data_IF_210963845131
#
_entry.id   IF_210963845131
#
_cell.length_a   1.000
_cell.length_b   1.000
_cell.length_c   1.000
_cell.angle_alpha   90.00
_cell.angle_beta   90.00
_cell.angle_gamma   90.00
#
_symmetry.space_group_name_H-M   'P 1'
#
loop_
_entity.id
_entity.type
_entity.pdbx_description
1 polymer ?
#
# COMPACT_ATOMS: atom_id res chain seq x y z
N UNK A 1 -14.77 6.25 54.10
CA UNK A 1 -13.35 6.87 52.75
C UNK A 1 -13.63 6.46 51.47
N UNK A 2 -12.98 7.23 50.47
CA UNK A 2 -13.26 7.10 49.44
C UNK A 2 -11.99 6.72 48.49
N UNK A 3 -12.04 6.55 47.21
CA UNK A 3 -10.69 6.32 46.62
C UNK A 3 -10.49 4.75 45.95
N UNK A 4 -10.50 4.19 44.51
CA UNK A 4 -10.78 5.17 43.08
C UNK A 4 -11.31 4.45 41.88
N UNK A 5 -11.47 5.44 41.15
CA UNK A 5 -12.28 5.05 39.69
C UNK A 5 -11.01 5.63 38.58
N UNK A 6 -10.16 5.12 38.31
CA UNK A 6 -9.61 6.03 36.72
C UNK A 6 -8.50 6.22 36.38
N UNK A 7 -8.17 5.36 35.19
CA UNK A 7 -6.90 6.10 34.17
C UNK A 7 -6.49 5.02 33.11
N UNK A 8 -7.19 5.28 32.24
CA UNK A 8 -6.34 4.42 30.98
C UNK A 8 -7.07 4.93 29.22
N UNK A 9 -8.27 5.64 29.49
CA UNK A 9 -8.95 5.58 28.48
C UNK A 9 -8.82 7.06 27.56
N UNK A 10 -8.20 8.29 28.51
CA UNK A 10 -8.05 9.41 27.78
C UNK A 10 -6.69 9.56 26.93
N UNK A 11 -5.65 9.24 27.32
CA UNK A 11 -4.47 9.22 26.76
C UNK A 11 -4.59 8.85 25.29
N UNK A 12 -5.35 7.56 24.53
CA UNK A 12 -5.16 7.40 23.18
C UNK A 12 -6.05 8.55 22.45
N UNK A 13 -7.06 8.58 23.28
CA UNK A 13 -8.28 9.39 22.85
C UNK A 13 -8.02 11.25 22.33
N UNK A 14 -7.24 11.54 23.47
CA UNK A 14 -6.57 13.17 23.03
C UNK A 14 -5.52 13.00 22.64
N UNK A 15 -4.60 11.91 22.15
CA UNK A 15 -3.44 12.42 21.15
C UNK A 15 -4.40 12.00 19.71
N UNK A 16 -5.14 11.60 19.38
CA UNK A 16 -6.46 11.36 18.55
C UNK A 16 -6.70 12.41 18.25
N UNK A 17 -7.32 13.43 19.09
CA UNK A 17 -7.95 14.76 19.08
C UNK A 17 -6.62 15.66 18.65
N UNK A 18 -5.71 15.17 19.16
CA UNK A 18 -4.34 16.04 18.65
C UNK A 18 -3.75 15.82 17.32
N UNK A 19 -3.86 14.58 16.53
CA UNK A 19 -3.81 14.40 15.11
C UNK A 19 -4.10 14.90 14.33
N UNK A 20 -5.56 15.50 14.84
CA UNK A 20 -6.27 15.99 13.85
C UNK A 20 -5.27 17.03 12.85
N UNK A 21 -4.60 16.80 11.69
CA UNK A 21 -4.21 17.10 10.61
C UNK A 21 -5.77 17.32 9.56
N UNK A 22 -5.61 17.72 8.47
CA UNK A 22 -6.90 17.96 7.38
C UNK A 22 -7.68 16.53 6.94
N UNK A 23 -8.62 16.40 8.03
CA UNK A 23 -9.57 15.45 7.93
C UNK A 23 -10.78 16.12 6.41
N UNK A 24 -10.80 14.75 6.09
CA UNK A 24 -11.54 14.97 4.54
C UNK A 24 -12.50 14.23 4.93
N UNK A 25 -13.61 14.23 4.13
CA UNK A 25 -14.71 13.27 3.73
C UNK A 25 -14.96 12.86 2.62
N UNK A 26 -14.76 11.40 2.23
CA UNK A 26 -14.77 10.91 0.78
C UNK A 26 -15.94 10.49 0.75
N UNK A 27 -16.98 10.51 -0.52
CA UNK A 27 -18.29 10.02 -1.11
C UNK A 27 -18.05 8.74 -1.64
N UNK A 28 -18.53 7.91 -1.70
CA UNK A 28 -18.68 6.67 -2.78
C UNK A 28 -19.34 7.25 -4.51
N UNK A 29 -18.60 7.46 -5.59
CA UNK A 29 -19.18 7.44 -6.75
C UNK A 29 -19.64 6.26 -6.96
N UNK A 30 -19.35 5.18 -7.18
CA UNK A 30 -19.54 3.66 -7.72
C UNK A 30 -18.30 2.89 -7.20
N UNK A 31 -18.63 1.11 -7.46
CA UNK A 31 -18.06 0.42 -6.91
C UNK A 31 -17.90 -0.86 -8.03
N UNK A 32 -16.64 -1.35 -8.37
CA UNK A 32 -16.14 -2.51 -9.25
C UNK A 32 -15.84 -3.69 -8.37
N UNK A 33 -15.93 -5.26 -8.44
CA UNK A 33 -15.73 -6.00 -8.02
C UNK A 33 -14.72 -6.88 -9.39
N UNK A 34 -13.60 -6.27 -9.29
CA UNK A 34 -12.29 -6.39 -10.07
C UNK A 34 -12.07 -7.94 -10.41
N UNK A 35 -11.74 -8.45 -8.83
CA UNK A 35 -11.89 -9.99 -8.34
C UNK A 35 -12.67 -10.28 -7.66
N UNK A 36 -13.03 -11.43 -7.23
CA UNK A 36 -13.99 -11.90 -5.82
C UNK A 36 -13.26 -11.98 -4.90
N UNK A 37 -11.87 -10.83 -4.67
CA UNK A 37 -11.07 -10.88 -3.30
C UNK A 37 -10.77 -9.76 -3.85
N UNK A 38 -10.92 -8.70 -4.66
CA UNK A 38 -10.44 -7.47 -4.83
C UNK A 38 -11.18 -6.50 -5.18
N UNK A 39 -11.60 -5.09 -4.70
CA UNK A 39 -12.82 -4.68 -5.14
C UNK A 39 -12.12 -3.33 -5.14
N UNK A 40 -12.67 -2.59 -5.85
CA UNK A 40 -12.57 -0.99 -6.65
C UNK A 40 -13.53 0.01 -5.94
N UNK A 41 -13.59 0.77 -5.04
CA UNK A 41 -14.34 2.48 -4.80
C UNK A 41 -14.02 3.22 -5.59
N UNK A 42 -14.60 4.12 -6.26
CA UNK A 42 -14.65 5.49 -6.96
C UNK A 42 -15.14 6.39 -6.02
N UNK A 43 -14.05 7.57 -5.75
CA UNK A 43 -14.77 8.39 -4.97
C UNK A 43 -14.78 10.00 -4.81
N UNK A 44 -15.17 11.03 -4.79
CA UNK A 44 -14.81 12.27 -4.49
C UNK A 44 -14.51 12.23 -3.53
N UNK A 45 -13.23 13.37 -3.52
CA UNK A 45 -12.07 13.29 -2.54
C UNK A 45 -12.39 14.41 -1.32
N UNK A 46 -13.40 15.20 -1.07
CA UNK A 46 -13.99 16.12 -0.30
C UNK A 46 -13.08 17.50 -0.31
N UNK A 47 -12.09 17.74 -1.60
CA UNK A 47 -10.99 19.09 -2.04
C UNK A 47 -9.67 18.32 -1.23
N UNK A 48 -9.43 17.32 -1.07
CA UNK A 48 -7.73 16.44 -0.04
C UNK A 48 -7.12 16.74 -1.30
N UNK A 49 -7.10 16.37 -2.49
CA UNK A 49 -5.97 16.73 -3.39
C UNK A 49 -5.80 17.84 -3.56
N UNK A 50 -7.03 18.49 -4.02
CA UNK A 50 -6.34 20.64 -4.14
C UNK A 50 -5.65 20.82 -2.70
N UNK A 51 -5.78 20.33 -1.35
CA UNK A 51 -5.31 20.59 -0.59
C UNK A 51 -4.05 20.02 -0.02
N UNK A 52 -3.72 18.68 -0.82
CA UNK A 52 -2.74 18.17 -0.38
C UNK A 52 -1.22 18.38 -1.45
N UNK A 53 -1.88 18.20 -2.78
CA UNK A 53 -0.97 17.86 -4.00
C UNK A 53 -1.29 15.99 -3.86
N UNK A 54 -0.50 15.53 -4.64
CA UNK A 54 -0.35 14.53 -5.27
C UNK A 54 1.75 14.15 -5.39
N UNK A 55 0.96 12.56 -5.50
CA UNK A 55 2.67 12.04 -5.44
C UNK A 55 2.75 10.69 -5.63
N UNK A 56 3.93 9.66 -5.90
CA UNK A 56 3.52 8.38 -6.18
C UNK A 56 3.45 7.61 -4.81
N UNK A 57 2.78 6.43 -4.83
CA UNK A 57 2.50 5.78 -3.83
C UNK A 57 2.18 6.40 -2.71
N UNK A 58 0.83 7.75 -2.69
CA UNK A 58 -0.02 7.90 -2.19
C UNK A 58 -0.84 7.84 -1.35
N UNK A 59 -0.99 7.75 0.02
CA UNK A 59 -1.95 6.94 0.80
C UNK A 59 -2.32 7.84 1.95
N UNK A 60 -4.09 7.14 2.59
CA UNK A 60 -5.12 8.11 3.21
C UNK A 60 -5.10 7.05 4.24
N UNK A 61 -5.24 7.78 5.54
CA UNK A 61 -5.70 6.71 6.60
C UNK A 61 -7.26 6.82 6.53
N UNK A 62 -8.53 6.20 6.41
CA UNK A 62 -9.52 5.40 6.49
C UNK A 62 -10.17 5.43 8.08
N UNK A 63 -11.45 6.18 8.59
CA UNK A 63 -11.91 5.61 9.71
C UNK A 63 -12.93 4.80 9.58
N UNK A 64 -12.92 3.92 10.12
CA UNK A 64 -14.19 2.56 9.95
C UNK A 64 -14.51 2.30 11.34
N UNK A 65 -15.85 2.14 11.53
CA UNK A 65 -16.41 2.16 12.34
C UNK A 65 -16.43 0.36 12.87
N UNK A 66 -16.02 0.09 14.10
CA UNK A 66 -15.81 -1.40 14.57
C UNK A 66 -16.52 -1.70 15.45
N UNK A 67 -17.66 -1.79 15.44
CA UNK A 67 -19.07 -2.20 16.76
C UNK A 67 -19.22 -0.86 17.76
N UNK A 68 -19.09 0.15 16.86
CA UNK A 68 -19.05 1.55 17.50
C UNK A 68 -17.65 2.04 18.39
N UNK A 69 -16.81 1.75 17.81
CA UNK A 69 -15.35 1.98 17.84
C UNK A 69 -14.56 2.27 16.92
N UNK A 70 -13.58 3.70 16.70
CA UNK A 70 -13.21 4.05 15.46
C UNK A 70 -11.97 3.11 15.00
N UNK A 71 -11.84 2.32 13.96
CA UNK A 71 -10.72 1.97 13.51
C UNK A 71 -10.16 2.37 12.27
N UNK A 72 -8.90 2.85 12.36
CA UNK A 72 -8.42 3.05 11.04
C UNK A 72 -7.39 2.28 10.17
N UNK A 73 -7.16 2.51 8.71
CA UNK A 73 -6.81 1.32 7.55
C UNK A 73 -5.96 2.66 6.83
N UNK A 74 -4.57 2.34 6.53
CA UNK A 74 -4.30 2.81 5.23
C UNK A 74 -4.58 2.38 3.98
N UNK A 75 -5.11 3.28 2.99
CA UNK A 75 -5.34 2.48 1.79
C UNK A 75 -4.37 4.10 0.25
N UNK A 76 -4.43 3.11 -0.37
CA UNK A 76 -3.02 4.06 -1.21
C UNK A 76 -4.38 4.96 -2.59
N UNK A 77 -4.18 5.88 -2.96
CA UNK A 77 -5.32 6.29 -4.18
C UNK A 77 -4.35 5.64 -5.51
N UNK A 78 -5.91 5.31 -6.28
CA UNK A 78 -5.49 5.31 -7.27
C UNK A 78 -6.22 6.08 -8.41
N UNK A 79 -5.21 6.53 -9.15
CA UNK A 79 -6.03 7.63 -10.36
C UNK A 79 -6.19 8.68 -9.78
N UNK A 80 -5.42 9.33 -8.92
CA UNK A 80 -6.29 10.55 -7.88
C UNK A 80 -5.72 12.15 -9.42
N UNK A 81 -7.17 12.42 -9.53
CA UNK A 81 -7.46 13.12 -10.18
C UNK A 81 -7.75 15.14 -9.87
N UNK A 82 -6.72 15.54 -8.85
CA UNK A 82 -6.99 16.96 -8.66
C UNK A 82 -7.71 17.53 -9.54
N UNK A 83 -7.93 17.72 -10.41
CA UNK A 83 -9.07 19.36 -11.24
C UNK A 83 -10.48 18.78 -11.14
N UNK A 84 -10.22 17.41 -10.77
CA UNK A 84 -12.04 16.46 -10.83
C UNK A 84 -12.33 16.24 -9.47
N UNK A 85 -11.13 16.21 -8.16
CA UNK A 85 -11.47 15.74 -7.14
C UNK A 85 -12.35 14.58 -6.83
N UNK A 86 -11.47 14.06 -7.40
CA UNK A 86 -11.95 12.20 -7.89
C UNK A 86 -10.40 11.28 -7.65
N UNK A 87 -10.80 9.94 -6.98
CA UNK A 87 -10.08 8.86 -7.42
C UNK A 87 -10.44 7.77 -7.00
N UNK A 88 -9.72 6.23 -6.95
CA UNK A 88 -10.11 5.23 -6.47
C UNK A 88 -9.77 4.80 -4.98
N UNK A 89 -10.20 3.96 -4.64
CA UNK A 89 -9.69 2.94 -3.36
C UNK A 89 -9.53 1.51 -3.98
N UNK A 90 -8.77 0.72 -3.61
CA UNK A 90 -8.56 -0.81 -4.11
C UNK A 90 -8.59 -1.54 -2.93
N UNK A 91 -9.32 -2.62 -2.41
CA UNK A 91 -9.70 -3.30 -1.35
C UNK A 91 -8.97 -4.61 -1.89
N UNK A 92 -7.82 -5.38 -1.16
CA UNK A 92 -7.68 -6.78 -0.82
C UNK A 92 -8.53 -7.27 0.14
N UNK A 93 -9.83 -8.10 -0.42
CA UNK A 93 -10.69 -8.67 0.15
C UNK A 93 -10.54 -9.56 1.61
N UNK A 94 -10.53 -9.35 2.73
CA UNK A 94 -10.10 -10.36 4.12
C UNK A 94 -11.40 -10.03 4.94
N UNK A 95 -11.17 -10.58 6.16
CA UNK A 95 -12.10 -10.96 7.45
C UNK A 95 -12.17 -9.17 7.74
N UNK A 96 -13.14 -8.31 8.07
CA UNK A 96 -12.66 -7.20 9.34
C UNK A 96 -13.24 -6.06 8.17
N UNK A 97 -13.44 -5.48 9.22
CA UNK A 97 -14.69 -4.10 9.21
C UNK A 97 -14.43 -3.21 7.98
N UNK A 98 -13.02 -3.07 7.75
CA UNK A 98 -12.83 -2.75 6.65
C UNK A 98 -13.00 -3.24 4.93
N UNK A 99 -12.77 -4.42 4.88
CA UNK A 99 -13.49 -5.58 3.83
C UNK A 99 -14.62 -5.19 4.08
N UNK A 100 -15.28 -5.60 4.92
CA UNK A 100 -16.77 -5.43 5.14
C UNK A 100 -17.75 -3.74 4.92
N UNK A 101 -17.33 -2.92 5.09
CA UNK A 101 -17.73 -1.85 4.68
C UNK A 101 -16.97 -1.54 3.09
N UNK A 102 -16.31 -2.18 2.42
CA UNK A 102 -16.12 -1.84 1.26
C UNK A 102 -17.28 -2.81 0.07
N UNK A 103 -17.24 -3.87 0.87
CA UNK A 103 -18.32 -4.85 0.29
C UNK A 103 -19.95 -4.43 0.26
N UNK A 104 -20.06 -3.83 1.08
CA UNK A 104 -21.53 -2.97 1.22
C UNK A 104 -21.49 -1.80 0.96
N UNK A 105 -20.41 -0.82 0.56
CA UNK A 105 -20.23 0.36 -0.19
C UNK A 105 -21.14 0.56 -1.46
N UNK A 106 -21.90 1.83 -1.26
CA UNK A 106 -22.80 1.53 -2.28
C UNK A 106 -22.46 3.20 -2.76
N UNK A 107 -22.94 3.95 -4.19
CA UNK A 107 -23.28 5.12 -4.53
C UNK A 107 -23.08 6.04 -3.26
N UNK A 108 -22.93 7.31 -2.55
CA UNK A 108 -23.54 8.37 -1.86
C UNK A 108 -23.14 7.83 -0.21
N UNK A 109 -22.37 6.70 0.20
CA UNK A 109 -21.79 6.24 1.45
C UNK A 109 -20.49 7.07 1.71
N UNK A 110 -20.06 7.51 2.95
CA UNK A 110 -19.33 8.34 3.00
C UNK A 110 -18.31 7.66 3.83
N UNK A 111 -16.68 8.31 3.84
CA UNK A 111 -15.99 7.74 4.90
C UNK A 111 -14.98 8.55 5.67
N UNK A 112 -14.47 9.14 6.29
CA UNK A 112 -13.92 10.65 7.07
C UNK A 112 -12.49 9.54 6.80
N UNK A 113 -11.43 10.57 6.41
CA UNK A 113 -10.15 10.42 6.24
C UNK A 113 -8.95 11.42 6.31
N UNK A 114 -7.83 11.39 6.83
CA UNK A 114 -6.45 11.86 7.37
C UNK A 114 -5.73 11.26 6.57
N UNK A 115 -4.75 12.52 5.82
CA UNK A 115 -3.76 12.49 4.86
C UNK A 115 -2.84 12.59 6.06
N UNK A 116 -1.97 11.88 6.65
CA UNK A 116 -0.83 12.10 7.34
C UNK A 116 0.36 11.31 7.46
N UNK A 117 1.56 11.31 7.21
CA UNK A 117 2.71 10.70 7.02
C UNK A 117 3.06 10.19 5.33
N UNK A 118 2.84 10.21 4.65
CA UNK A 118 2.15 9.96 3.17
C UNK A 118 3.53 10.74 2.63
N UNK A 119 4.63 9.90 1.31
CA UNK A 119 5.10 11.13 0.73
C UNK A 119 5.98 9.89 0.26
N UNK A 120 6.55 10.43 -1.55
CA UNK A 120 7.45 9.86 -2.16
C UNK A 120 8.65 10.53 -2.18
N UNK A 121 10.05 9.45 -2.40
CA UNK A 121 11.02 10.51 -2.70
C UNK A 121 12.02 9.58 -3.87
N UNK A 122 11.74 10.17 -4.78
CA UNK A 122 12.36 9.83 -6.17
C UNK A 122 13.71 9.51 -6.04
N UNK A 123 14.01 8.19 -6.17
CA UNK A 123 15.65 7.11 -5.70
C UNK A 123 16.27 8.09 -6.75
N UNK A 124 17.55 8.82 -5.90
CA UNK A 124 18.68 9.58 -6.95
C UNK A 124 20.00 8.22 -6.73
N UNK A 125 20.68 8.08 -7.88
CA UNK A 125 20.88 8.23 -8.86
C UNK A 125 19.19 7.31 -9.65
N UNK A 126 19.05 7.72 -10.82
CA UNK A 126 17.58 7.54 -11.40
C UNK A 126 18.25 5.89 -11.47
N UNK A 127 16.75 4.71 -11.33
CA UNK A 127 17.31 3.69 -11.02
C UNK A 127 17.58 2.95 -12.85
N UNK A 128 18.28 1.74 -12.74
CA UNK A 128 18.74 1.51 -13.97
C UNK A 128 17.14 0.45 -13.92
N UNK A 129 17.31 -0.37 -12.70
CA UNK A 129 16.36 -1.77 -12.66
C UNK A 129 15.72 -1.64 -11.46
N UNK A 130 14.50 -1.57 -11.37
CA UNK A 130 13.26 -1.74 -10.34
C UNK A 130 13.26 -3.01 -9.74
N UNK A 131 13.07 -3.28 -8.49
CA UNK A 131 13.49 -4.78 -8.10
C UNK A 131 11.88 -4.52 -7.06
N UNK A 132 10.84 -5.13 -7.41
CA UNK A 132 9.51 -4.85 -6.56
C UNK A 132 9.36 -6.18 -6.03
N UNK A 133 8.42 -5.80 -4.58
CA UNK A 133 8.12 -7.05 -4.05
C UNK A 133 6.79 -6.82 -3.13
N UNK A 134 5.57 -7.15 -3.53
CA UNK A 134 4.46 -6.79 -3.06
C UNK A 134 3.76 -8.17 -3.37
N UNK A 135 1.91 -7.59 -2.33
CA UNK A 135 1.38 -8.58 -2.81
C UNK A 135 -0.22 -7.66 -3.06
N UNK A 136 -1.70 -8.17 -3.04
CA UNK A 136 -2.73 -7.18 -3.65
C UNK A 136 -2.88 -6.54 -2.82
N UNK A 137 -2.49 -5.73 -1.58
CA UNK A 137 -2.66 -4.59 -0.65
C UNK A 137 -1.62 -3.68 -1.07
N UNK A 138 -0.46 -4.17 -1.77
CA UNK A 138 0.42 -3.21 -2.36
C UNK A 138 0.01 -2.99 -3.85
N UNK A 139 -0.82 -3.41 -4.65
CA UNK A 139 -0.78 -3.35 -6.27
C UNK A 139 -1.02 -1.88 -6.49
N UNK A 140 -1.83 -0.86 -5.68
CA UNK A 140 -2.16 -0.01 -6.32
C UNK A 140 -0.97 0.92 -6.13
N UNK A 141 0.14 1.06 -5.22
CA UNK A 141 0.75 1.79 -4.79
C UNK A 141 2.28 1.26 -5.66
N UNK A 142 2.54 0.05 -6.32
CA UNK A 142 3.18 -0.38 -7.03
C UNK A 142 2.51 0.05 -8.29
N UNK A 143 1.40 0.14 -9.09
CA UNK A 143 1.12 0.85 -10.08
C UNK A 143 1.69 2.04 -10.29
N UNK A 144 1.48 3.01 -9.57
CA UNK A 144 1.76 4.41 -9.33
C UNK A 144 3.16 4.68 -9.18
N UNK A 145 4.23 3.30 -8.51
CA UNK A 145 5.49 3.39 -8.75
C UNK A 145 5.94 3.25 -10.06
N UNK A 146 5.96 2.51 -10.70
CA UNK A 146 5.90 1.97 -12.03
C UNK A 146 5.33 3.19 -13.09
N UNK A 147 4.53 3.80 -12.88
CA UNK A 147 4.31 4.88 -13.61
C UNK A 147 5.17 5.84 -13.27
N UNK A 148 5.99 6.36 -12.37
CA UNK A 148 6.52 7.43 -12.16
C UNK A 148 8.22 7.35 -12.40
N UNK A 149 8.13 5.77 -12.08
CA UNK A 149 9.77 5.25 -11.97
C UNK A 149 9.74 4.81 -14.01
N UNK A 150 8.91 5.08 -14.23
CA UNK A 150 8.50 3.95 -16.15
C UNK A 150 9.81 4.35 -17.19
N UNK A 151 10.41 4.78 -17.32
CA UNK A 151 11.93 4.64 -17.71
C UNK A 151 12.88 3.33 -17.23
N UNK A 152 12.74 3.04 -15.76
CA UNK A 152 13.24 1.69 -15.68
C UNK A 152 12.43 0.47 -15.45
N UNK A 153 13.29 -0.11 -16.44
CA UNK A 153 12.71 -1.85 -16.42
C UNK A 153 12.19 -2.44 -15.18
N UNK A 154 11.48 -3.32 -14.83
CA UNK A 154 11.32 -3.55 -13.30
C UNK A 154 11.40 -5.45 -13.41
N UNK A 155 11.85 -5.95 -12.03
CA UNK A 155 10.95 -6.78 -12.13
C UNK A 155 10.37 -7.50 -10.67
N UNK A 156 9.11 -8.14 -10.25
CA UNK A 156 7.99 -7.66 -10.12
C UNK A 156 8.23 -9.48 -9.06
N UNK A 157 7.93 -9.58 -8.36
CA UNK A 157 7.54 -10.70 -7.22
C UNK A 157 6.23 -10.45 -6.62
N UNK A 158 5.20 -10.91 -7.07
CA UNK A 158 3.95 -10.73 -6.47
C UNK A 158 3.38 -11.92 -5.96
N UNK A 159 3.51 -11.74 -4.31
CA UNK A 159 2.94 -13.13 -3.72
C UNK A 159 1.33 -12.47 -3.62
N UNK A 160 0.23 -13.72 -4.30
CA UNK A 160 -0.76 -13.41 -3.77
C UNK A 160 -1.22 -15.31 -3.34
N UNK A 161 -2.34 -15.95 -3.11
CA UNK A 161 -3.28 -16.87 -2.49
C UNK A 161 -3.82 -17.26 -3.52
N UNK A 162 -4.43 -16.31 -4.55
CA UNK A 162 -5.48 -16.55 -5.37
C UNK A 162 -4.91 -16.05 -6.79
N UNK A 163 -3.72 -16.38 -7.08
CA UNK A 163 -3.19 -16.48 -8.51
C UNK A 163 -2.88 -14.43 -8.84
N UNK A 164 -2.51 -14.38 -9.70
CA UNK A 164 -2.26 -12.80 -10.37
C UNK A 164 -3.61 -12.14 -11.47
N UNK A 165 -4.56 -13.37 -12.13
CA UNK A 165 -5.29 -13.54 -13.19
C UNK A 165 -5.92 -12.12 -12.56
N UNK A 166 -6.61 -11.08 -13.56
CA UNK A 166 -7.62 -9.90 -13.11
C UNK A 166 -7.41 -9.05 -12.42
N UNK A 167 -6.23 -9.00 -12.02
CA UNK A 167 -5.85 -8.12 -11.00
C UNK A 167 -4.91 -6.78 -12.16
N UNK A 168 -5.71 -5.43 -11.48
CA UNK A 168 -5.50 -4.36 -12.86
C UNK A 168 -4.26 -3.89 -12.82
N UNK A 169 -2.91 -4.83 -13.18
CA UNK A 169 -1.51 -3.99 -13.19
C UNK A 169 -1.20 -3.58 -14.33
N UNK A 170 -0.47 -2.54 -13.85
CA UNK A 170 0.11 -1.37 -15.41
C UNK A 170 1.36 -1.54 -15.89
N UNK A 171 1.20 -2.86 -15.74
CA UNK A 171 3.05 -3.30 -16.28
C UNK A 171 2.68 -3.18 -17.23
N UNK A 172 4.37 -3.29 -18.30
CA UNK A 172 4.37 -3.06 -19.81
C UNK A 172 5.62 -4.52 -20.36
N UNK A 173 4.77 -5.38 -21.34
CA UNK A 173 5.12 -6.31 -21.44
C UNK A 173 6.37 -6.27 -21.62
N UNK A 174 7.76 -7.16 -21.64
CA UNK A 174 8.95 -6.82 -22.40
C UNK A 174 9.82 -5.65 -21.39
N UNK A 175 9.40 -4.66 -20.60
CA UNK A 175 9.43 -4.06 -19.93
C UNK A 175 9.74 -4.15 -18.37
N UNK A 176 8.51 -5.03 -17.99
CA UNK A 176 8.48 -5.62 -16.53
C UNK A 176 8.61 -6.73 -16.69
N UNK A 177 8.85 -7.42 -15.76
CA UNK A 177 9.20 -9.21 -15.59
C UNK A 177 8.20 -9.45 -14.48
N UNK A 178 6.71 -9.36 -14.32
CA UNK A 178 6.03 -10.03 -13.57
C UNK A 178 5.89 -11.42 -12.78
N UNK A 179 6.58 -11.58 -11.85
CA UNK A 179 6.77 -13.17 -11.61
C UNK A 179 5.97 -13.65 -10.42
N UNK A 180 4.47 -13.88 -10.67
CA UNK A 180 3.81 -14.30 -9.64
C UNK A 180 4.20 -15.49 -8.72
N UNK A 181 3.87 -15.46 -7.35
CA UNK A 181 4.41 -16.31 -6.44
C UNK A 181 3.26 -16.68 -5.42
N UNK A 182 2.72 -18.11 -5.41
CA UNK A 182 1.97 -18.60 -4.21
C UNK A 182 2.25 -18.30 -2.73
N UNK A 183 1.44 -17.62 -2.01
CA UNK A 183 1.67 -17.46 -0.45
C UNK A 183 1.73 -18.33 0.07
N UNK A 184 3.10 -19.23 0.70
CA UNK A 184 3.44 -20.41 1.45
C UNK A 184 4.27 -20.22 2.50
N UNK A 185 3.92 -21.11 3.62
CA UNK A 185 4.70 -20.99 4.51
C UNK A 185 5.14 -18.99 5.48
N UNK A 186 3.52 -18.95 5.37
CA UNK A 186 3.36 -17.62 5.83
C UNK A 186 4.80 -16.15 5.54
N UNK A 187 4.82 -16.42 4.08
CA UNK A 187 5.36 -15.83 3.66
C UNK A 187 7.15 -16.08 3.11
N UNK A 188 7.54 -17.22 4.15
CA UNK A 188 8.84 -17.57 4.02
C UNK A 188 8.90 -18.01 2.29
N UNK A 189 8.15 -18.47 1.75
CA UNK A 189 8.56 -18.89 -0.02
C UNK A 189 9.18 -17.77 -0.42
N UNK A 190 7.95 -16.72 -0.71
CA UNK A 190 8.37 -15.35 -1.54
C UNK A 190 9.76 -14.84 -0.80
N UNK A 191 10.19 -14.82 0.22
CA UNK A 191 11.32 -14.43 0.69
C UNK A 191 12.80 -15.26 0.28
N UNK A 192 12.40 -16.95 0.16
CA UNK A 192 13.10 -17.55 -1.07
C UNK A 192 13.36 -17.47 -2.35
N UNK A 193 12.37 -17.18 -3.08
CA UNK A 193 12.55 -16.73 -4.15
C UNK A 193 13.33 -15.81 -4.55
N UNK A 194 12.88 -15.05 -3.57
CA UNK A 194 13.48 -13.46 -4.18
C UNK A 194 15.24 -13.44 -3.22
N UNK A 195 15.60 -14.18 -2.60
CA UNK A 195 16.93 -14.59 -1.82
C UNK A 195 17.44 -15.72 -3.60
N UNK A 196 16.89 -16.50 -3.60
CA UNK A 196 17.61 -17.39 -4.47
C UNK A 196 18.05 -16.40 -6.38
N UNK A 197 16.87 -15.55 -6.67
CA UNK A 197 16.95 -15.63 -8.27
C UNK A 197 17.71 -14.03 -7.51
N UNK A 198 17.60 -12.96 -6.95
CA UNK A 198 18.73 -11.84 -6.64
C UNK A 198 19.83 -11.46 -6.89
N UNK A 199 20.87 -12.35 -6.30
CA UNK A 199 22.24 -12.44 -6.96
C UNK A 199 22.95 -12.05 -7.96
N UNK A 200 21.97 -12.95 -8.88
CA UNK A 200 22.30 -13.17 -10.59
C UNK A 200 21.71 -11.46 -10.61
N UNK A 201 20.44 -11.07 -10.76
CA UNK A 201 19.89 -10.09 -11.28
C UNK A 201 20.49 -8.58 -10.42
N UNK A 202 21.57 -8.59 -9.85
CA UNK A 202 22.15 -7.64 -8.99
C UNK A 202 23.40 -7.73 -9.95
N UNK A 203 23.98 -8.55 -10.45
CA UNK A 203 25.18 -8.57 -10.86
C UNK A 203 24.86 -7.82 -12.38
N UNK A 204 23.83 -7.86 -12.88
CA UNK A 204 23.83 -7.35 -14.15
C UNK A 204 23.22 -5.55 -14.26
N UNK A 205 23.04 -5.03 -12.95
CA UNK A 205 22.34 -4.24 -12.47
C UNK A 205 23.39 -3.03 -11.58
N UNK A 206 23.77 -1.55 -12.45
CA UNK A 206 24.58 -0.85 -12.04
C UNK A 206 23.79 0.08 -10.50
N UNK A 207 22.46 0.23 -11.12
CA UNK A 207 21.26 1.19 -10.06
C UNK A 207 20.48 0.69 -9.20
N UNK A 208 20.40 -0.38 -8.80
CA UNK A 208 19.32 -0.87 -8.12
C UNK A 208 18.72 -0.39 -7.39
N UNK A 209 17.51 -0.41 -7.53
CA UNK A 209 16.12 0.31 -6.77
C UNK A 209 15.35 -1.45 -6.12
N UNK A 210 15.16 -1.24 -4.71
CA UNK A 210 14.60 -2.45 -4.00
C UNK A 210 13.24 -1.49 -3.37
N UNK A 211 12.17 -1.97 -3.86
CA UNK A 211 10.92 -1.51 -3.61
C UNK A 211 10.18 -2.34 -2.95
N UNK A 212 9.62 -2.51 -1.22
CA UNK A 212 8.66 -3.88 -0.38
C UNK A 212 7.77 -3.38 -0.02
N UNK A 213 6.86 -3.99 -0.29
CA UNK A 213 5.31 -3.51 0.54
C UNK A 213 4.53 -4.77 0.60
N UNK A 214 4.43 -5.67 1.65
CA UNK A 214 4.05 -7.03 1.87
C UNK A 214 3.82 -7.06 3.65
N UNK A 215 3.36 -8.03 3.82
CA UNK A 215 3.03 -8.15 5.35
C UNK A 215 4.05 -7.38 6.25
N UNK A 216 4.25 -7.13 7.49
CA UNK A 216 5.29 -6.38 8.31
C UNK A 216 6.54 -7.32 8.58
N UNK A 217 6.01 -9.06 8.59
CA UNK A 217 7.36 -9.95 9.25
C UNK A 217 7.90 -9.72 7.54
N UNK A 218 7.70 -10.13 6.18
CA UNK A 218 8.12 -10.54 5.12
C UNK A 218 8.81 -9.33 4.61
N UNK A 219 8.22 -7.83 4.86
CA UNK A 219 8.95 -7.13 4.68
C UNK A 219 9.91 -6.58 5.35
N UNK A 220 10.08 -7.00 6.85
CA UNK A 220 11.51 -6.37 7.71
C UNK A 220 12.61 -7.64 7.18
N UNK A 221 12.36 -8.86 6.95
CA UNK A 221 13.08 -9.83 6.39
C UNK A 221 13.63 -9.48 5.08
N UNK A 222 13.05 -9.11 4.30
CA UNK A 222 13.54 -8.77 2.69
C UNK A 222 14.06 -7.44 3.04
N UNK A 223 13.95 -6.64 4.08
CA UNK A 223 14.54 -5.60 3.86
C UNK A 223 15.89 -5.79 4.68
N UNK A 224 15.94 -6.57 5.99
CA UNK A 224 17.58 -6.77 6.19
C UNK A 224 18.30 -7.98 5.79
N UNK A 225 18.05 -8.01 4.43
CA UNK A 225 18.55 -9.29 3.69
C UNK A 225 19.24 -8.15 2.69
N UNK A 226 18.43 -7.19 1.86
CA UNK A 226 19.02 -6.54 0.95
C UNK A 226 20.10 -5.45 1.32
N UNK A 227 19.67 -4.98 2.81
CA UNK A 227 20.96 -4.78 3.16
C UNK A 227 21.93 -4.49 4.04
N UNK A 228 21.84 -5.88 4.68
CA UNK A 228 22.93 -6.49 5.65
C UNK A 228 23.74 -7.77 4.57
N UNK A 229 22.79 -8.52 3.65
CA UNK A 229 23.75 -9.62 3.09
C UNK A 229 23.99 -8.83 1.45
N UNK A 230 22.71 -8.65 0.97
CA UNK A 230 23.50 -7.86 -0.53
C UNK A 230 24.32 -6.40 -0.98
N UNK A 231 24.19 -5.91 0.62
CA UNK A 231 25.05 -4.85 0.83
C UNK A 231 24.63 -3.40 0.27
N UNK A 232 23.16 -3.85 0.19
CA UNK A 232 22.40 -2.05 -0.65
C UNK A 232 22.65 -1.29 0.64
N UNK A 233 22.88 0.38 -0.09
CA UNK A 233 22.99 1.28 0.81
C UNK A 233 20.95 1.94 0.93
N UNK A 234 21.23 1.89 2.23
CA UNK A 234 19.80 2.55 2.53
C UNK A 234 18.87 3.43 1.76
N UNK A 235 19.15 3.95 0.95
CA UNK A 235 18.52 5.19 -0.01
C UNK A 235 18.23 4.22 -1.45
N UNK A 236 18.61 2.96 -1.36
CA UNK A 236 18.03 2.04 -2.73
C UNK A 236 17.32 1.11 -1.90
N UNK A 237 17.15 1.04 -0.83
CA UNK A 237 16.22 -0.35 -0.52
C UNK A 237 14.45 0.67 0.33
N UNK A 238 13.35 0.75 -0.25
CA UNK A 238 12.42 1.07 0.74
C UNK A 238 11.49 0.37 0.84
N UNK A 239 11.41 -0.31 2.16
CA UNK A 239 10.56 -0.94 2.89
C UNK A 239 9.67 -0.62 3.94
N UNK A 240 7.80 -1.08 3.80
CA UNK A 240 7.35 -0.27 4.05
C UNK A 240 6.18 -2.04 4.44
N UNK A 241 5.83 -2.17 5.58
CA UNK A 241 4.92 -3.22 6.01
C UNK A 241 3.56 -2.51 5.81
N UNK A 242 2.52 -2.93 5.31
CA UNK A 242 1.02 -2.92 4.69
C UNK A 242 0.28 -3.04 5.30
N UNK A 243 0.48 -4.49 6.20
CA UNK A 243 -0.47 -5.15 6.99
C UNK A 243 0.62 -6.07 8.33
N UNK A 244 -0.51 -6.45 8.70
CA UNK A 244 0.32 -7.32 9.79
C UNK A 244 -1.38 -9.30 10.06
N UNK A 245 -0.76 -10.00 9.53
CA UNK A 245 -1.12 -11.46 9.96
C UNK A 245 -1.75 -11.92 11.36
#
# INVERSE_FOLDING_TARGET
MAQGQGQGRGWEGAVLKLFRGKDFVFTVTGAEDVTPHYRRLHLTDGGMLSATGVHPTMWVRLWFDNAGKPHQRAYTLVGPDPEAGTFSLEFALHDGCASDWARAAKPGDTIEATVQGTGFTRPQPEPSHVFAIGDPASLPALNSLLDALGPAPATIWFESDHGTDGYPFRTVPGHHDLRPVPRKDAGAHLVSEVRSAFPDLLGHTADPYVWIACDTATTRSLTSYFRKEAGLPKQRVHGLGYWQP
#
